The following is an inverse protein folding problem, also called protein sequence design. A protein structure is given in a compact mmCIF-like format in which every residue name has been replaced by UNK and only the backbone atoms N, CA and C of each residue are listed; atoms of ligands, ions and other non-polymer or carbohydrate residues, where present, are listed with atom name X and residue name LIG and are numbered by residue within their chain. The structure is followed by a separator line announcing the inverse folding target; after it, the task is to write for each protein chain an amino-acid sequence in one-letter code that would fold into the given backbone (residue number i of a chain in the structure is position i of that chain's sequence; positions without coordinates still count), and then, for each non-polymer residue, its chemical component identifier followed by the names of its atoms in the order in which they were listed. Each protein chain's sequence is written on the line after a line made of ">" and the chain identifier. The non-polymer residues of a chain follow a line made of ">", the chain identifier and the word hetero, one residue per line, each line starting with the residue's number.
data_IF_855286654196
#
_entry.id   IF_855286654196
#
_cell.length_a   1.000
_cell.length_b   1.000
_cell.length_c   1.000
_cell.angle_alpha   90.00
_cell.angle_beta   90.00
_cell.angle_gamma   90.00
#
_symmetry.space_group_name_H-M   'P 1'
#
loop_
_entity.id
_entity.type
_entity.pdbx_description
1 polymer ?
#
# COMPACT_ATOMS: atom_id res chain seq x y z
N UNK A 1 3.06 22.07 8.83
CA UNK A 1 1.98 22.32 7.77
C UNK A 1 1.69 20.43 7.87
N UNK A 2 0.38 20.27 7.76
CA UNK A 2 -0.16 18.89 7.04
C UNK A 2 0.98 17.87 6.61
N UNK A 3 1.65 16.65 6.81
CA UNK A 3 2.02 15.96 5.95
C UNK A 3 1.76 15.78 4.58
N UNK A 4 1.88 15.61 3.62
CA UNK A 4 1.49 15.53 2.19
C UNK A 4 1.71 13.79 1.80
N UNK A 5 2.58 13.60 2.59
CA UNK A 5 2.77 12.21 1.79
C UNK A 5 3.89 11.44 3.13
N UNK A 6 4.09 9.97 3.17
CA UNK A 6 4.66 9.06 4.19
C UNK A 6 5.87 8.80 3.12
N UNK A 7 7.06 8.84 4.00
CA UNK A 7 8.62 8.51 3.94
C UNK A 7 8.49 7.33 4.58
N UNK A 8 8.82 6.09 3.83
CA UNK A 8 9.31 4.79 3.82
C UNK A 8 10.20 4.14 3.59
N UNK A 9 10.47 3.15 4.11
CA UNK A 9 11.56 2.60 3.83
C UNK A 9 11.28 1.02 3.64
N UNK A 10 11.82 0.38 2.67
CA UNK A 10 11.45 -1.14 2.29
C UNK A 10 13.18 -1.74 2.80
N UNK A 11 12.37 -2.98 3.75
CA UNK A 11 14.00 -3.92 3.81
C UNK A 11 13.24 -5.23 3.49
N UNK A 12 13.92 -6.11 2.29
CA UNK A 12 13.21 -7.08 1.79
C UNK A 12 14.45 -7.65 0.97
N UNK A 13 15.04 -8.73 1.13
CA UNK A 13 15.97 -9.74 0.53
C UNK A 13 15.83 -9.77 -0.91
N UNK A 14 14.95 -10.49 -1.18
CA UNK A 14 14.13 -11.00 -2.34
C UNK A 14 14.04 -9.23 -3.43
N UNK A 15 15.23 -9.13 -4.51
CA UNK A 15 15.19 -8.43 -5.17
C UNK A 15 13.84 -7.92 -5.88
N UNK A 16 13.19 -9.33 -6.17
CA UNK A 16 11.79 -8.80 -7.18
C UNK A 16 10.92 -8.38 -5.96
N UNK A 17 10.80 -8.94 -4.52
CA UNK A 17 9.71 -8.68 -3.86
C UNK A 17 9.96 -6.94 -3.72
N UNK A 18 11.06 -6.56 -3.74
CA UNK A 18 11.72 -5.30 -2.71
C UNK A 18 11.34 -4.35 -4.37
N UNK A 19 11.87 -4.91 -5.46
CA UNK A 19 11.24 -4.02 -6.48
C UNK A 19 9.74 -3.73 -6.85
N UNK A 20 8.99 -4.14 -6.72
CA UNK A 20 7.75 -4.64 -6.52
C UNK A 20 7.24 -4.05 -5.79
N UNK A 21 7.12 -3.92 -4.06
CA UNK A 21 7.04 -3.12 -3.16
C UNK A 21 7.52 -1.46 -3.60
N UNK A 22 8.29 -1.21 -4.09
CA UNK A 22 9.17 0.06 -4.32
C UNK A 22 7.90 0.74 -5.73
N UNK A 23 7.72 -0.36 -6.59
CA UNK A 23 6.61 0.36 -7.44
C UNK A 23 5.57 0.47 -7.31
N UNK A 24 5.00 0.16 -6.50
CA UNK A 24 3.33 -0.05 -5.63
C UNK A 24 3.50 1.40 -4.85
N UNK A 25 4.46 1.68 -4.00
CA UNK A 25 4.68 2.83 -3.21
C UNK A 25 5.04 4.03 -4.45
N UNK A 26 6.02 3.66 -4.89
CA UNK A 26 5.95 5.53 -6.16
C UNK A 26 4.88 5.45 -6.80
N UNK A 27 3.73 4.74 -6.94
CA UNK A 27 2.22 4.97 -7.38
C UNK A 27 1.74 5.40 -6.73
N UNK A 28 2.07 5.34 -5.03
CA UNK A 28 1.07 5.82 -4.62
C UNK A 28 1.10 7.57 -4.03
N UNK A 29 -0.35 8.16 -4.61
CA UNK A 29 -0.11 9.63 -4.27
C UNK A 29 0.77 9.84 -2.66
N UNK A 30 0.36 9.02 -1.76
CA UNK A 30 0.05 9.10 -0.15
C UNK A 30 1.81 8.54 0.08
N UNK A 31 2.48 7.91 -0.57
CA UNK A 31 4.52 7.42 -0.06
C UNK A 31 4.89 7.69 -1.02
N UNK A 32 6.27 7.94 -0.27
CA UNK A 32 7.62 8.83 -1.14
C UNK A 32 8.63 7.39 0.03
N UNK A 33 9.63 6.72 -1.18
CA UNK A 33 10.62 5.84 -0.80
C UNK A 33 11.55 6.71 -0.09
N UNK A 34 12.08 6.33 0.56
CA UNK A 34 13.07 7.14 1.28
C UNK A 34 14.61 6.58 1.21
N UNK A 35 14.26 5.01 0.90
CA UNK A 35 15.72 3.83 1.33
C UNK A 35 14.84 2.77 0.80
N UNK A 36 15.88 1.69 0.54
CA UNK A 36 15.63 0.44 0.37
C UNK A 36 16.98 -0.38 0.28
N UNK A 37 16.99 -1.53 1.35
CA UNK A 37 18.01 -2.38 1.77
C UNK A 37 17.35 -3.49 1.63
N UNK A 38 18.66 -4.50 1.71
CA UNK A 38 18.22 -6.20 1.48
C UNK A 38 18.72 -6.90 2.28
N UNK A 39 19.09 -5.88 3.83
CA UNK A 39 19.53 -6.67 5.35
C UNK A 39 18.92 -5.83 6.20
N UNK A 40 18.72 -6.34 7.15
CA UNK A 40 17.87 -5.42 8.43
C UNK A 40 18.51 -4.44 9.27
N UNK A 41 20.13 -4.93 9.05
CA UNK A 41 21.08 -3.80 10.17
C UNK A 41 21.59 -2.66 9.39
N UNK A 42 21.50 -2.98 7.81
CA UNK A 42 21.67 -1.84 7.01
C UNK A 42 21.04 -0.67 7.34
N UNK A 43 19.49 -0.58 8.03
CA UNK A 43 18.88 0.73 7.71
C UNK A 43 19.23 1.48 9.14
N UNK A 44 20.56 1.08 9.91
CA UNK A 44 20.74 1.50 11.81
C UNK A 44 21.45 2.85 10.90
N UNK A 45 22.33 3.17 10.15
CA UNK A 45 23.12 4.29 10.03
C UNK A 45 21.75 5.10 9.36
N UNK A 46 20.88 4.88 8.39
CA UNK A 46 20.46 6.00 8.19
C UNK A 46 18.78 6.42 9.85
N UNK A 47 18.44 5.32 10.33
CA UNK A 47 18.02 5.30 11.58
C UNK A 47 18.53 6.83 12.39
N UNK A 48 19.42 6.79 12.65
CA UNK A 48 21.13 7.62 13.27
C UNK A 48 20.81 9.14 12.34
N UNK A 49 20.57 8.90 11.08
CA UNK A 49 20.81 10.48 10.38
C UNK A 49 19.54 11.25 10.77
N UNK A 50 19.93 12.43 11.35
CA UNK A 50 18.96 13.39 11.30
C UNK A 50 18.00 13.95 10.57
N UNK A 51 18.79 13.34 9.08
CA UNK A 51 17.66 14.05 8.06
C UNK A 51 16.32 13.64 7.22
N UNK A 52 15.38 14.26 7.50
CA UNK A 52 14.18 13.81 7.67
C UNK A 52 12.94 12.78 8.53
N UNK A 53 12.26 13.01 8.73
CA UNK A 53 11.33 12.56 9.54
C UNK A 53 10.86 10.84 9.09
N UNK A 54 11.56 9.83 8.88
CA UNK A 54 10.68 8.38 8.82
C UNK A 54 9.47 8.27 9.97
N UNK A 55 8.40 7.82 8.38
CA UNK A 55 7.33 7.47 9.09
C UNK A 55 6.94 6.22 9.15
N UNK A 56 7.38 4.83 8.61
CA UNK A 56 7.42 3.67 8.53
C UNK A 56 8.30 2.87 7.77
N UNK A 57 8.82 1.60 8.44
CA UNK A 57 9.86 1.02 7.87
C UNK A 57 8.85 -0.79 7.53
N UNK A 58 8.68 -0.76 6.17
CA UNK A 58 8.48 -1.88 5.71
C UNK A 58 8.91 -3.25 5.82
N UNK A 59 8.97 -4.08 6.70
CA UNK A 59 10.21 -5.10 7.56
C UNK A 59 9.77 -6.52 6.71
N UNK A 60 10.17 -7.11 6.01
CA UNK A 60 10.07 -8.32 5.55
C UNK A 60 10.61 -9.33 6.55
N UNK A 61 9.76 -10.49 6.94
CA UNK A 61 10.15 -11.20 7.90
C UNK A 61 11.09 -12.78 7.46
N UNK A 62 10.81 -13.03 5.94
CA UNK A 62 11.52 -14.37 5.62
C UNK A 62 12.94 -13.69 5.11
N UNK A 63 13.81 -13.26 5.65
CA UNK A 63 14.93 -12.60 5.31
C UNK A 63 15.71 -13.40 6.68
N UNK A 64 16.95 -14.19 5.50
CA UNK A 64 17.54 -15.04 6.14
C UNK A 64 18.52 -14.37 7.72
N UNK A 65 18.73 -15.38 8.36
CA UNK A 65 19.19 -14.95 9.56
C UNK A 65 18.29 -15.20 10.45
N UNK A 66 17.20 -15.21 10.62
CA UNK A 66 16.59 -15.79 11.80
C UNK A 66 15.84 -14.20 12.45
N UNK A 67 15.49 -14.06 13.30
CA UNK A 67 14.27 -12.95 14.15
C UNK A 67 15.38 -12.45 14.79
N UNK A 68 16.56 -12.54 14.80
CA UNK A 68 17.65 -11.77 16.08
C UNK A 68 17.83 -10.13 15.00
N UNK A 69 17.06 -9.87 14.63
CA UNK A 69 17.29 -8.62 14.01
C UNK A 69 16.27 -7.65 14.54
N UNK A 70 15.04 -8.06 15.24
CA UNK A 70 13.89 -7.53 16.34
C UNK A 70 14.72 -6.94 17.39
N UNK A 71 15.55 -7.51 17.85
CA UNK A 71 15.83 -6.68 19.36
C UNK A 71 16.42 -5.15 18.85
N UNK A 72 17.57 -5.42 17.81
CA UNK A 72 18.67 -4.37 16.96
C UNK A 72 17.96 -3.14 16.33
N UNK A 73 16.89 -4.02 15.63
CA UNK A 73 15.63 -2.68 15.22
C UNK A 73 15.13 -1.50 16.34
N UNK A 74 14.62 -2.92 17.14
CA UNK A 74 14.01 -1.71 18.36
C UNK A 74 15.01 -1.40 19.13
N UNK A 75 16.09 -1.58 19.66
CA UNK A 75 17.46 -1.03 20.03
C UNK A 75 17.67 0.15 19.34
N UNK A 76 17.55 0.51 18.11
CA UNK A 76 17.89 1.50 17.78
C UNK A 76 16.58 2.69 17.01
N UNK A 77 15.57 1.96 17.00
CA UNK A 77 14.16 3.10 17.48
C UNK A 77 14.10 3.62 18.91
N UNK A 78 13.93 2.99 19.61
CA UNK A 78 13.81 2.75 21.46
C UNK A 78 14.07 4.60 22.11
N UNK A 79 15.46 5.20 21.18
CA UNK A 79 15.91 6.67 21.66
C UNK A 79 15.23 7.63 20.40
N UNK A 80 14.53 7.10 19.84
CA UNK A 80 13.93 8.30 18.86
C UNK A 80 12.36 9.01 19.77
N UNK A 81 12.94 10.09 19.44
CA UNK A 81 11.28 11.34 20.17
C UNK A 81 10.12 10.80 19.10
N UNK A 82 10.23 10.34 17.87
CA UNK A 82 9.35 10.15 17.02
C UNK A 82 10.03 9.04 16.32
N UNK A 83 10.11 7.58 17.10
CA UNK A 83 10.22 5.95 15.82
C UNK A 83 9.31 5.70 15.01
N UNK A 84 9.50 5.79 14.02
CA UNK A 84 9.15 5.16 12.90
C UNK A 84 7.98 3.89 12.98
N UNK A 85 7.26 3.74 12.51
CA UNK A 85 5.77 2.81 12.72
C UNK A 85 6.82 1.47 11.94
N UNK A 86 6.42 0.41 12.12
CA UNK A 86 7.35 -0.98 12.18
C UNK A 86 5.92 -1.95 11.31
N UNK A 87 5.74 -2.16 9.67
CA UNK A 87 5.20 -2.98 9.33
C UNK A 87 5.64 -4.28 8.47
N UNK A 88 5.16 -5.22 8.95
CA UNK A 88 5.74 -6.99 8.78
C UNK A 88 5.38 -6.98 7.54
N UNK A 89 5.99 -7.87 6.43
CA UNK A 89 5.51 -8.38 5.84
C UNK A 89 6.17 -9.64 5.19
N UNK A 90 5.00 -10.90 4.96
CA UNK A 90 5.89 -11.85 4.78
C UNK A 90 5.41 -12.59 3.96
N UNK A 91 5.58 -14.35 3.33
CA UNK A 91 5.47 -14.72 2.68
C UNK A 91 4.43 -16.11 3.37
N UNK A 92 4.42 -16.53 4.35
CA UNK A 92 4.18 -17.18 5.61
C UNK A 92 3.71 -16.49 6.82
N UNK A 93 2.54 -16.89 7.32
CA UNK A 93 2.52 -16.53 9.12
C UNK A 93 3.45 -17.27 9.89
N UNK A 94 4.34 -16.71 10.32
CA UNK A 94 5.26 -17.19 11.50
C UNK A 94 5.53 -16.57 13.12
N UNK A 95 4.73 -17.68 13.99
CA UNK A 95 4.24 -17.58 15.29
C UNK A 95 5.74 -17.07 15.77
N UNK A 96 6.85 -17.40 15.41
CA UNK A 96 8.30 -16.59 16.16
C UNK A 96 8.02 -15.46 16.33
N UNK A 97 7.59 -14.97 15.46
CA UNK A 97 7.76 -13.43 14.83
C UNK A 97 6.68 -12.58 15.11
N UNK A 98 5.29 -13.04 15.30
CA UNK A 98 4.04 -12.64 15.75
C UNK A 98 4.44 -12.58 17.46
N UNK A 99 4.37 -13.13 17.86
CA UNK A 99 4.71 -13.69 19.44
C UNK A 99 5.55 -12.50 20.16
N UNK A 100 6.80 -11.92 19.17
CA UNK A 100 7.39 -10.89 19.57
C UNK A 100 7.63 -9.60 18.95
N UNK A 101 6.58 -9.41 18.43
CA UNK A 101 5.29 -8.43 18.43
C UNK A 101 4.85 -7.11 19.17
N UNK A 102 5.36 -6.81 20.42
CA UNK A 102 4.54 -6.24 21.50
C UNK A 102 5.44 -5.15 21.42
N UNK A 103 6.15 -4.32 21.09
CA UNK A 103 6.66 -3.19 20.96
C UNK A 103 5.38 -2.20 20.27
N UNK A 104 5.47 -0.98 20.42
CA UNK A 104 4.48 0.06 20.50
C UNK A 104 4.85 0.65 18.88
N UNK A 105 6.17 0.76 18.24
CA UNK A 105 6.76 0.65 16.93
C UNK A 105 5.52 -0.21 15.87
N UNK A 106 5.65 -1.63 16.60
CA UNK A 106 5.32 -2.36 15.45
C UNK A 106 3.79 -1.95 15.03
N UNK A 107 3.21 -2.22 13.85
CA UNK A 107 1.61 -1.56 13.59
C UNK A 107 0.79 -2.98 12.84
N UNK A 108 1.30 -3.79 12.30
CA UNK A 108 0.99 -4.62 11.65
C UNK A 108 1.93 -5.33 11.10
N UNK A 109 1.19 -7.01 10.51
CA UNK A 109 1.78 -8.04 9.80
C UNK A 109 1.02 -8.61 8.89
N UNK A 110 1.24 -8.51 7.42
CA UNK A 110 0.41 -8.90 6.87
C UNK A 110 1.03 -9.67 5.38
N UNK A 111 0.83 -10.64 5.12
CA UNK A 111 1.16 -11.74 4.05
C UNK A 111 1.10 -11.01 2.75
N UNK A 112 2.21 -11.37 1.79
CA UNK A 112 2.68 -11.02 0.65
C UNK A 112 1.28 -11.39 -0.02
N UNK A 113 1.10 -13.09 -0.51
CA UNK A 113 0.06 -13.18 -1.14
C UNK A 113 -1.54 -12.58 -1.01
N UNK A 114 -1.88 -12.46 0.32
CA UNK A 114 -2.87 -11.98 1.01
C UNK A 114 -3.03 -9.96 0.61
N UNK A 115 -2.23 -9.78 0.82
CA UNK A 115 -2.44 -7.62 0.51
C UNK A 115 -1.79 -7.97 -0.89
N UNK A 116 -1.57 -8.33 -1.69
CA UNK A 116 -1.29 -8.01 -3.02
C UNK A 116 -0.95 -6.57 -3.47
N UNK A 117 -1.78 -5.88 -4.20
CA UNK A 117 -1.46 -4.80 -4.90
C UNK A 117 -2.21 -3.44 -3.95
N UNK A 118 -2.00 -4.00 -2.61
CA UNK A 118 -3.38 -3.21 -1.35
C UNK A 118 -2.04 -2.43 -1.03
N UNK A 119 -0.42 -2.66 -1.14
CA UNK A 119 0.48 -2.68 0.06
C UNK A 119 0.35 -0.78 0.86
N UNK A 120 0.68 0.08 -0.38
CA UNK A 120 -0.05 1.67 0.25
C UNK A 120 -1.20 1.84 0.46
N UNK A 121 -2.51 1.26 0.37
CA UNK A 121 -3.20 1.13 1.59
C UNK A 121 -3.14 -0.06 3.22
N UNK A 122 -2.20 -0.37 3.22
CA UNK A 122 -1.91 -1.11 4.38
C UNK A 122 -1.08 -0.23 5.39
N UNK A 123 -0.02 0.60 4.41
CA UNK A 123 0.78 1.66 5.15
C UNK A 123 -0.38 2.79 5.41
N UNK A 124 -1.15 3.36 4.92
CA UNK A 124 -1.79 4.36 5.43
C UNK A 124 -3.11 4.54 6.36
N UNK A 125 -3.14 2.72 6.71
CA UNK A 125 -4.75 2.43 7.80
C UNK A 125 -3.27 1.96 8.74
N UNK A 126 -2.08 1.65 8.64
CA UNK A 126 -1.18 1.57 9.65
C UNK A 126 -1.03 2.91 10.50
N UNK A 127 -0.22 4.11 9.79
CA UNK A 127 -0.14 4.87 9.86
C UNK A 127 -1.42 5.97 10.62
N UNK A 128 -2.62 5.47 10.17
CA UNK A 128 -3.55 5.84 10.94
C UNK A 128 -4.01 6.16 12.47
N UNK A 129 -3.13 4.44 12.99
CA UNK A 129 -2.63 4.21 14.44
C UNK A 129 -3.78 3.13 14.60
N UNK A 130 -3.84 2.43 13.48
CA UNK A 130 -4.73 1.10 13.56
C UNK A 130 -3.58 -0.40 13.20
N UNK A 131 -4.09 -0.66 13.87
CA UNK A 131 -3.13 -2.15 13.82
C UNK A 131 -3.27 -3.36 12.50
N UNK A 132 -3.00 -3.12 11.81
CA UNK A 132 -2.77 -3.91 10.18
C UNK A 132 -2.44 -5.40 10.05
N UNK A 133 -3.39 -6.34 10.00
CA UNK A 133 -3.41 -7.66 9.42
C UNK A 133 -3.96 -8.81 8.00
N UNK A 134 -3.67 -9.23 7.74
CA UNK A 134 -4.26 -10.10 6.77
C UNK A 134 -4.81 -11.69 7.15
N UNK A 135 -5.70 -11.89 6.50
CA UNK A 135 -6.51 -13.10 7.30
C UNK A 135 -5.83 -14.40 8.12
N UNK A 136 -4.70 -14.39 6.84
CA UNK A 136 -3.53 -15.27 7.58
C UNK A 136 -2.73 -15.49 8.87
N UNK A 137 -2.95 -14.21 9.20
CA UNK A 137 -1.99 -13.54 10.60
C UNK A 137 -3.45 -13.37 11.18
N UNK A 138 -4.24 -12.69 10.97
CA UNK A 138 -5.60 -12.93 11.94
C UNK A 138 -5.79 -14.33 12.28
N UNK A 139 -5.72 -15.37 12.00
CA UNK A 139 -6.12 -17.06 11.86
C UNK A 139 -4.98 -17.64 12.75
N UNK A 140 -3.31 -16.91 12.84
CA UNK A 140 -2.57 -17.29 13.35
C UNK A 140 -2.86 -16.82 14.72
N UNK A 141 -3.18 -15.51 14.96
CA UNK A 141 -3.20 -14.87 16.17
C UNK A 141 -4.07 -15.74 16.86
N UNK A 142 -5.04 -15.99 16.39
CA UNK A 142 -6.18 -17.03 17.11
C UNK A 142 -5.89 -18.16 17.37
N UNK A 143 -5.37 -18.85 17.03
CA UNK A 143 -4.49 -20.26 16.98
C UNK A 143 -3.52 -20.34 18.46
N UNK A 144 -2.71 -19.17 18.53
CA UNK A 144 -1.81 -18.76 19.47
C UNK A 144 -2.36 -18.08 20.60
N UNK A 145 -3.40 -17.72 20.89
CA UNK A 145 -3.94 -16.73 21.53
C UNK A 145 -3.69 -15.36 21.66
N UNK A 146 -2.97 -14.57 20.34
CA UNK A 146 -2.34 -13.61 20.49
C UNK A 146 -3.22 -12.64 20.26
N UNK A 147 -3.85 -12.15 21.27
CA UNK A 147 -4.28 -10.78 21.11
C UNK A 147 -3.85 -9.46 20.56
N UNK A 148 -4.48 -9.47 19.51
CA UNK A 148 -4.27 -8.21 18.43
C UNK A 148 -4.09 -6.87 19.12
N UNK A 149 -3.49 -5.96 18.44
CA UNK A 149 -3.60 -4.62 19.19
C UNK A 149 -4.92 -4.20 18.91
N UNK A 150 -5.46 -3.35 19.43
CA UNK A 150 -6.82 -2.37 19.01
C UNK A 150 -6.32 -1.06 18.43
N UNK A 151 -6.94 -0.03 18.13
CA UNK A 151 -7.94 -0.80 16.89
C UNK A 151 -7.51 -1.61 15.69
N UNK A 152 -8.03 -2.31 14.94
CA UNK A 152 -7.27 -3.72 13.99
C UNK A 152 -8.42 -3.70 13.32
N UNK A 153 -7.89 -3.70 11.90
CA UNK A 153 -8.26 -3.73 10.54
C UNK A 153 -7.71 -4.99 9.85
N UNK A 154 -8.65 -5.81 9.76
CA UNK A 154 -7.82 -7.43 8.96
C UNK A 154 -8.03 -6.75 7.42
N UNK A 155 -7.22 -7.02 6.25
CA UNK A 155 -7.45 -6.57 5.15
C UNK A 155 -7.40 -8.09 4.15
N UNK A 156 -7.94 -7.51 2.89
CA UNK A 156 -8.21 -9.00 2.30
C UNK A 156 -7.80 -7.88 0.50
N UNK A 157 -6.50 -7.96 0.33
CA UNK A 157 -5.82 -7.18 -1.02
C UNK A 157 -6.16 -8.40 -2.51
N UNK A 158 -6.95 -9.79 -2.29
CA UNK A 158 -7.50 -10.04 -3.50
C UNK A 158 -8.94 -9.54 -3.71
N UNK A 159 -9.86 -9.43 -3.09
CA UNK A 159 -10.99 -8.53 -2.96
C UNK A 159 -10.92 -6.92 -3.10
N UNK A 160 -10.25 -6.28 -4.21
CA UNK A 160 -10.72 -5.33 -4.55
C UNK A 160 -11.88 -4.80 -5.88
N UNK A 161 -11.79 -3.68 -6.25
CA UNK A 161 -12.59 -3.03 -6.95
C UNK A 161 -12.46 -3.87 -8.53
N UNK A 162 -10.96 -4.33 -8.69
CA UNK A 162 -10.78 -5.26 -9.90
C UNK A 162 -11.87 -6.56 -9.39
N UNK A 163 -11.95 -7.00 -8.42
CA UNK A 163 -12.63 -8.03 -8.22
C UNK A 163 -14.14 -8.41 -8.85
N UNK A 164 -14.78 -6.70 -9.16
CA UNK A 164 -16.10 -6.29 -9.66
C UNK A 164 -16.27 -6.46 -11.14
N UNK A 165 -15.18 -6.42 -11.82
CA UNK A 165 -14.66 -6.04 -13.53
C UNK A 165 -14.45 -7.74 -14.18
N UNK A 166 -14.97 -8.00 -15.78
CA UNK A 166 -14.94 -9.03 -15.93
C UNK A 166 -12.99 -9.33 -16.49
N UNK A 167 -13.11 -10.72 -16.48
CA UNK A 167 -11.26 -11.15 -16.74
C UNK A 167 -10.63 -10.15 -16.93
N UNK A 168 -11.43 -10.03 -18.66
CA UNK A 168 -10.63 -8.92 -19.34
C UNK A 168 -10.09 -7.70 -19.23
N UNK A 169 -11.33 -7.23 -19.00
CA UNK A 169 -10.94 -5.86 -17.87
C UNK A 169 -10.58 -5.73 -16.70
N UNK A 170 -9.79 -7.00 -16.50
CA UNK A 170 -8.93 -7.19 -14.60
C UNK A 170 -7.60 -7.19 -15.34
N UNK A 171 -7.43 -7.83 -16.88
CA UNK A 171 -6.48 -7.83 -17.27
C UNK A 171 -5.57 -6.34 -17.60
N UNK A 172 -7.10 -5.77 -18.50
CA UNK A 172 -6.71 -4.20 -18.70
C UNK A 172 -6.58 -3.28 -17.32
N UNK A 173 -6.60 -3.59 -16.94
CA UNK A 173 -7.11 -2.64 -15.63
C UNK A 173 -5.57 -2.79 -14.72
N UNK A 174 -5.35 -3.63 -14.83
CA UNK A 174 -3.36 -4.23 -14.48
C UNK A 174 -2.72 -3.94 -15.63
N UNK A 175 -2.44 -3.97 -16.63
CA UNK A 175 -1.79 -3.69 -17.48
C UNK A 175 -1.76 -2.12 -17.50
N UNK A 176 -3.19 -1.17 -18.10
CA UNK A 176 -3.44 0.36 -17.79
C UNK A 176 -2.96 0.99 -16.21
N UNK A 177 -3.51 0.39 -15.13
CA UNK A 177 -2.92 1.61 -14.45
C UNK A 177 -2.08 0.92 -12.92
N UNK A 178 -2.22 -0.79 -12.93
CA UNK A 178 -0.83 -1.44 -12.02
C UNK A 178 0.50 -0.94 -12.96
N UNK A 179 0.91 -1.22 -14.15
CA UNK A 179 1.57 -0.97 -14.50
C UNK A 179 2.05 -0.24 -15.40
N UNK A 180 1.16 0.74 -15.69
CA UNK A 180 1.02 2.52 -16.06
C UNK A 180 1.88 2.34 -18.03
N UNK A 181 1.24 1.24 -18.65
CA UNK A 181 1.56 0.85 -19.70
C UNK A 181 0.83 1.97 -20.89
N UNK A 182 1.49 2.27 -21.28
CA UNK A 182 0.94 3.40 -22.62
C UNK A 182 0.04 2.67 -23.61
N UNK A 183 -0.78 3.05 -23.84
CA UNK A 183 -1.78 3.14 -24.68
C UNK A 183 -1.71 1.93 -26.07
N UNK A 184 -0.63 2.63 -26.65
CA UNK A 184 -0.12 1.65 -28.01
C UNK A 184 0.52 0.09 -27.24
N UNK A 185 1.14 -0.11 -26.43
CA UNK A 185 1.44 -0.93 -26.12
C UNK A 185 1.11 -2.15 -25.30
N UNK A 186 -0.27 -1.34 -24.63
CA UNK A 186 -1.42 -1.83 -24.01
C UNK A 186 -2.36 -2.75 -25.19
N UNK A 187 -2.58 -2.08 -26.11
CA UNK A 187 -3.06 -2.56 -27.36
C UNK A 187 -2.07 -3.77 -28.21
N UNK A 188 -0.52 -3.13 -28.81
CA UNK A 188 -0.09 -4.81 -28.71
C UNK A 188 -0.10 -5.78 -27.70
N UNK A 189 0.15 -5.66 -26.48
CA UNK A 189 -0.18 -6.86 -25.48
C UNK A 189 -1.27 -7.57 -25.51
N UNK A 190 -2.00 -6.77 -26.11
CA UNK A 190 -3.69 -7.42 -25.94
C UNK A 190 -3.94 -8.28 -27.10
N UNK A 191 -3.29 -7.54 -28.54
CA UNK A 191 -3.74 -7.99 -29.35
C UNK A 191 -4.29 -7.37 -30.20
N UNK A 192 -4.72 -6.34 -30.38
CA UNK A 192 -5.66 -5.47 -30.28
C UNK A 192 -5.56 -4.05 -31.23
N UNK A 193 -6.41 -3.88 -31.86
CA UNK A 193 -5.61 -2.40 -32.66
C UNK A 193 -5.80 -1.09 -31.28
N UNK A 194 -5.19 0.27 -31.78
CA UNK A 194 -4.73 0.98 -30.63
C UNK A 194 -5.79 1.82 -29.76
N UNK A 195 -6.88 2.19 -31.25
CA UNK A 195 -8.34 2.78 -31.17
C UNK A 195 -9.22 2.27 -30.07
N UNK A 196 -8.54 0.52 -30.06
CA UNK A 196 -9.84 -0.37 -29.48
C UNK A 196 -9.21 -0.30 -27.41
N UNK A 197 -7.49 -0.42 -27.41
CA UNK A 197 -7.28 0.09 -26.30
C UNK A 197 -7.57 1.03 -25.24
N UNK A 198 -7.67 2.48 -26.23
CA UNK A 198 -8.66 3.62 -25.59
C UNK A 198 -9.78 3.76 -24.80
N UNK A 199 -10.86 2.68 -26.16
CA UNK A 199 -12.04 2.39 -25.61
C UNK A 199 -12.42 1.58 -24.74
N UNK A 200 -11.40 0.79 -24.34
CA UNK A 200 -11.10 -0.50 -23.16
C UNK A 200 -11.18 -0.11 -21.86
N UNK A 201 -9.88 1.32 -21.65
CA UNK A 201 -9.58 1.79 -20.93
C UNK A 201 -10.70 3.00 -20.05
N UNK A 202 -11.08 3.67 -21.26
CA UNK A 202 -12.25 4.31 -20.95
C UNK A 202 -13.49 3.41 -20.56
N UNK A 203 -13.90 2.05 -21.08
CA UNK A 203 -14.91 1.51 -20.08
C UNK A 203 -14.64 1.43 -19.04
N UNK A 204 -13.14 1.20 -18.43
CA UNK A 204 -12.69 0.75 -17.10
C UNK A 204 -12.86 1.91 -16.07
N UNK A 205 -12.56 3.05 -16.50
CA UNK A 205 -12.81 4.26 -15.87
C UNK A 205 -14.17 4.51 -15.69
N UNK A 206 -15.30 4.46 -16.69
CA UNK A 206 -16.49 4.46 -16.43
C UNK A 206 -17.21 3.28 -15.58
N UNK A 207 -16.96 2.15 -15.20
CA UNK A 207 -17.44 1.28 -14.34
C UNK A 207 -16.56 1.60 -13.01
N UNK A 208 -15.41 1.94 -12.59
CA UNK A 208 -14.70 2.80 -11.93
C UNK A 208 -15.55 4.08 -11.17
N UNK A 209 -16.33 4.81 -11.82
CA UNK A 209 -17.03 5.92 -11.57
C UNK A 209 -15.45 6.98 -11.11
N UNK A 210 -14.63 6.90 -12.22
CA UNK A 210 -13.41 7.37 -11.95
C UNK A 210 -13.96 9.35 -11.67
N UNK A 211 -14.44 9.47 -12.95
CA UNK A 211 -15.06 10.54 -13.48
C UNK A 211 -15.80 11.42 -12.41
N UNK A 212 -17.21 10.32 -11.71
CA UNK A 212 -18.02 10.51 -11.09
C UNK A 212 -17.28 11.27 -9.27
N UNK A 213 -16.23 9.74 -9.19
CA UNK A 213 -15.25 10.89 -7.88
C UNK A 213 -14.76 12.62 -8.22
N UNK A 214 -14.58 12.56 -8.93
CA UNK A 214 -13.81 13.92 -9.64
C UNK A 214 -15.04 15.04 -9.13
N UNK A 215 -16.01 14.80 -9.33
CA UNK A 215 -17.36 15.78 -9.61
C UNK A 215 -17.76 15.75 -8.46
N UNK A 216 -18.56 14.70 -8.07
CA UNK A 216 -18.93 14.84 -7.02
C UNK A 216 -18.70 14.63 -5.47
N UNK A 217 -18.68 15.10 -5.06
CA UNK A 217 -17.77 15.29 -3.19
C UNK A 217 -18.61 14.03 -2.73
N UNK A 218 -20.13 13.79 -2.69
CA UNK A 218 -20.21 13.10 -1.55
C UNK A 218 -19.78 11.59 -2.28
N UNK A 219 -20.18 11.22 -3.78
CA UNK A 219 -19.17 9.77 -4.02
C UNK A 219 -17.98 9.69 -3.77
N UNK A 220 -16.76 10.90 -3.82
CA UNK A 220 -15.72 10.97 -3.72
C UNK A 220 -15.53 10.62 -1.36
N UNK A 221 -16.55 10.94 -1.20
CA UNK A 221 -15.91 10.89 0.52
C UNK A 221 -16.27 9.12 0.66
N UNK A 222 -17.70 8.71 -0.25
CA UNK A 222 -17.92 7.35 0.19
C UNK A 222 -17.16 6.23 -0.04
N UNK A 223 -15.99 6.79 -0.85
CA UNK A 223 -14.78 6.07 -1.28
C UNK A 223 -13.35 6.24 -0.06
N UNK A 224 -13.60 7.33 0.05
CA UNK A 224 -11.84 8.08 1.07
C UNK A 224 -12.09 8.83 1.90
N UNK A 225 -13.24 8.72 2.62
CA UNK A 225 -14.26 10.06 3.98
C UNK A 225 -12.25 9.51 5.17
N UNK A 226 -11.88 8.01 5.17
CA UNK A 226 -11.48 8.24 6.11
C UNK A 226 -9.68 8.32 5.72
N UNK A 227 -9.67 8.71 4.74
CA UNK A 227 -8.33 8.77 3.88
C UNK A 227 -7.63 10.32 3.35
N UNK A 228 -7.53 10.98 4.41
CA UNK A 228 -7.24 12.47 4.22
C UNK A 228 -6.24 13.11 2.97
N UNK A 229 -4.99 12.26 2.77
CA UNK A 229 -4.51 12.22 2.05
C UNK A 229 -4.79 12.66 0.33
N UNK A 230 -5.45 11.27 0.21
CA UNK A 230 -6.04 11.05 -1.41
C UNK A 230 -7.11 12.36 -1.18
N UNK A 231 -8.26 12.33 -0.20
CA UNK A 231 -8.75 13.30 -0.35
C UNK A 231 -8.40 15.08 -1.06
N UNK A 232 -6.84 14.90 0.05
CA UNK A 232 -6.52 16.69 -0.63
C UNK A 232 -5.72 16.17 -2.46
N UNK A 233 -5.37 15.60 -2.22
CA UNK A 233 -5.08 15.42 -3.70
C UNK A 233 -5.84 15.08 -4.63
N UNK A 234 -7.12 14.97 -4.61
CA UNK A 234 -8.67 15.13 -5.35
C UNK A 234 -8.58 16.75 -5.31
N UNK A 235 -8.76 17.08 -4.57
CA UNK A 235 -9.20 18.35 -4.04
C UNK A 235 -8.64 19.46 -4.87
N UNK A 236 -6.97 19.46 -4.84
CA UNK A 236 -5.99 19.74 -5.76
C UNK A 236 -6.36 19.81 -7.65
N UNK A 237 -6.88 18.29 -8.05
CA UNK A 237 -7.07 18.04 -8.87
C UNK A 237 -8.43 19.11 -9.38
N UNK A 238 -9.54 19.10 -8.06
CA UNK A 238 -10.47 19.85 -9.13
C UNK A 238 -10.45 21.64 -8.80
N UNK A 239 -9.34 21.56 -7.75
CA UNK A 239 -9.22 23.26 -8.07
C UNK A 239 -8.72 23.61 -8.69
N UNK A 240 -8.15 22.97 -9.67
CA UNK A 240 -7.11 23.17 -10.93
C UNK A 240 -8.02 23.57 -12.08
N UNK A 241 -9.13 23.49 -11.86
CA UNK A 241 -10.48 24.30 -12.96
C UNK A 241 -10.12 23.41 -14.25
N UNK A 242 -11.15 23.78 -14.97
CA UNK A 242 -11.36 23.45 -16.83
C UNK A 242 -10.41 23.03 -17.52
N UNK A 243 -8.82 22.99 -16.83
CA UNK A 243 -7.65 22.90 -17.65
C UNK A 243 -8.07 21.61 -17.54
N UNK A 244 -8.48 20.13 -18.72
CA UNK A 244 -8.01 18.96 -18.50
C UNK A 244 -7.61 18.15 -17.70
N UNK A 245 -8.26 17.23 -16.61
CA UNK A 245 -7.58 16.62 -15.55
C UNK A 245 -6.58 15.76 -16.62
N UNK A 246 -5.38 15.65 -16.08
CA UNK A 246 -4.49 15.32 -16.40
C UNK A 246 -4.37 13.91 -16.60
N UNK A 247 -4.23 13.08 -17.52
CA UNK A 247 -4.50 11.72 -17.97
C UNK A 247 -3.51 10.68 -16.77
N UNK A 248 -2.59 11.24 -16.32
CA UNK A 248 -1.56 10.66 -15.20
C UNK A 248 -2.63 11.07 -13.83
N UNK A 249 -3.23 12.32 -13.37
CA UNK A 249 -4.04 12.05 -12.73
C UNK A 249 -5.15 11.11 -12.74
N UNK A 250 -5.79 10.89 -13.17
CA UNK A 250 -7.32 9.77 -13.87
C UNK A 250 -6.54 8.32 -13.65
N UNK A 251 -5.26 8.10 -13.68
CA UNK A 251 -4.83 6.67 -14.00
C UNK A 251 -4.08 6.21 -12.48
N UNK A 252 -3.68 7.29 -11.58
CA UNK A 252 -3.10 7.26 -10.63
C UNK A 252 -4.55 7.48 -9.08
N UNK A 253 -6.07 8.09 -9.88
CA UNK A 253 -6.91 7.94 -8.65
C UNK A 253 -7.01 6.31 -9.19
N UNK A 254 -7.34 5.84 -10.22
CA UNK A 254 -7.73 4.42 -11.20
C UNK A 254 -6.68 3.53 -10.24
N UNK A 255 -5.66 3.52 -10.06
CA UNK A 255 -4.79 2.88 -9.10
C UNK A 255 -5.44 2.33 -8.08
N UNK A 256 -5.49 3.27 -7.43
CA UNK A 256 -6.03 3.66 -5.34
C UNK A 256 -7.15 3.20 -5.95
N UNK A 257 -8.26 3.05 -6.97
CA UNK A 257 -9.08 2.25 -6.14
C UNK A 257 -9.42 0.77 -6.92
N UNK A 258 -8.57 0.41 -7.89
CA UNK A 258 -8.13 -0.71 -8.10
C UNK A 258 -7.48 -1.62 -7.18
N UNK A 259 -6.51 -1.01 -6.42
CA UNK A 259 -5.59 -1.65 -4.88
C UNK A 259 -6.58 -1.36 -3.99
N UNK A 260 -7.68 -1.05 -3.94
CA UNK A 260 -7.93 -0.60 -2.39
C UNK A 260 -9.07 -2.02 -2.22
N UNK A 261 -8.71 -2.75 -0.71
CA UNK A 261 -8.86 -3.86 -0.24
C UNK A 261 -10.07 -3.65 0.32
N UNK A 262 -11.02 -4.87 0.56
CA UNK A 262 -11.44 -5.21 1.41
C UNK A 262 -11.24 -5.35 2.96
N UNK A 263 -11.98 -4.18 3.61
CA UNK A 263 -11.66 -3.87 5.38
C UNK A 263 -12.27 -4.29 6.13
N UNK A 264 -11.90 -5.33 6.90
CA UNK A 264 -12.99 -5.41 7.91
C UNK A 264 -11.97 -5.24 9.12
N UNK A 265 -12.75 -4.38 10.20
CA UNK A 265 -12.56 -3.90 11.47
C UNK A 265 -13.03 -5.08 12.38
N UNK A 266 -11.37 -5.35 13.28
CA UNK A 266 -11.87 -6.57 14.58
C UNK A 266 -12.54 -5.76 15.65
N UNK A 267 -13.97 -5.87 15.97
CA UNK A 267 -14.44 -5.71 17.20
C UNK A 267 -14.24 -5.68 18.32
#
# INVERSE_FOLDING_TARGET
>A
MPKSEFQIIILEDDPFARNWMALLAARDWRTRLAGEFDQPLKIIPLLHQKASPLDLVLMDTDIPGGEDWIPQILGAVSGMKHPPAILCTGIRANPDILGRMNHPSFVGYILKNEINYSLAWAIDIALSGKWVVTEGIRSLASSMRFPLPRPCVVLDGRKTLQSTLSRHQADVSRLAFLFSMERRELADELGIVEDWGYGLVSQVYEQLGVKDILTDEEIMRSYFDDQPLILAHIQKIRATGNATVKAHDLETLAFHMITMPEMVPLR
#
